data_IF_418116989836
#
_entry.id   IF_418116989836
#
_cell.length_a   1.000
_cell.length_b   1.000
_cell.length_c   1.000
_cell.angle_alpha   90.00
_cell.angle_beta   90.00
_cell.angle_gamma   90.00
#
_symmetry.space_group_name_H-M   'P 1'
#
loop_
_entity.id
_entity.type
_entity.pdbx_description
1 polymer ?
#
# COMPACT_ATOMS: atom_id res chain seq x y z
N UNK A 1 -11.96 32.15 2.41
CA UNK A 1 -11.61 31.45 3.79
C UNK A 1 -10.23 30.10 3.63
N UNK A 2 -9.30 30.41 3.94
CA UNK A 2 -8.23 29.36 3.90
C UNK A 2 -8.10 28.05 4.74
N UNK A 3 -7.94 26.80 3.94
CA UNK A 3 -8.24 25.71 4.50
C UNK A 3 -7.23 25.43 5.58
N UNK A 4 -7.73 25.03 6.97
CA UNK A 4 -7.30 25.20 8.38
C UNK A 4 -5.61 23.69 8.68
N UNK A 5 -4.99 23.50 8.95
CA UNK A 5 -4.33 22.45 9.23
C UNK A 5 -5.01 21.05 10.00
N UNK A 6 -6.26 21.85 10.63
CA UNK A 6 -7.23 20.56 10.76
C UNK A 6 -8.19 19.73 9.64
N UNK A 7 -7.66 20.00 8.61
CA UNK A 7 -8.45 18.91 7.60
C UNK A 7 -6.93 17.94 7.15
N UNK A 8 -5.87 18.45 7.53
CA UNK A 8 -4.80 17.27 6.89
C UNK A 8 -4.62 16.29 8.24
N UNK A 9 -5.91 16.57 9.08
CA UNK A 9 -5.84 15.10 10.14
C UNK A 9 -6.86 14.29 9.87
N UNK A 10 -7.21 14.60 8.50
CA UNK A 10 -8.38 13.52 8.57
C UNK A 10 -8.10 12.79 7.53
N UNK A 11 -6.78 12.54 6.95
CA UNK A 11 -6.12 11.54 6.11
C UNK A 11 -5.41 10.24 7.28
N UNK A 12 -6.30 9.74 7.22
CA UNK A 12 -6.20 8.30 8.27
C UNK A 12 -6.71 7.12 7.73
N UNK A 13 -6.29 6.24 7.75
CA UNK A 13 -6.93 4.92 7.11
C UNK A 13 -7.88 4.02 7.33
N UNK A 14 -8.69 4.29 6.40
CA UNK A 14 -10.06 4.02 6.66
C UNK A 14 -10.92 2.76 7.09
N UNK A 15 -9.94 1.74 7.67
CA UNK A 15 -10.10 1.11 8.47
C UNK A 15 -10.39 1.00 9.75
N UNK A 16 -9.03 1.48 10.63
CA UNK A 16 -8.86 1.66 11.74
C UNK A 16 -8.11 3.07 12.17
N UNK A 17 -7.95 3.76 11.40
CA UNK A 17 -7.27 5.62 11.51
C UNK A 17 -5.57 4.96 11.51
N UNK A 18 -5.38 3.99 11.34
CA UNK A 18 -3.89 3.53 11.47
C UNK A 18 -2.97 4.93 10.50
N UNK A 19 -1.82 5.13 11.05
CA UNK A 19 -1.01 5.85 10.20
C UNK A 19 -0.55 4.99 9.32
N UNK A 20 -0.74 5.32 7.92
CA UNK A 20 0.38 5.01 6.90
C UNK A 20 1.23 5.55 6.35
N UNK A 21 2.15 4.76 5.88
CA UNK A 21 3.14 5.55 5.70
C UNK A 21 4.08 5.25 4.38
N UNK A 22 4.77 5.66 3.01
CA UNK A 22 4.98 6.08 1.91
C UNK A 22 5.96 4.51 2.33
N UNK A 23 5.64 3.50 0.64
CA UNK A 23 6.73 2.94 0.36
C UNK A 23 8.01 3.30 -0.53
N UNK A 24 9.02 2.57 0.36
CA UNK A 24 10.85 3.16 -0.05
C UNK A 24 11.13 2.68 -1.32
N UNK A 25 11.49 3.42 -2.66
CA UNK A 25 11.31 3.00 -3.61
C UNK A 25 12.32 1.03 -3.97
N UNK A 26 13.04 0.91 -2.90
CA UNK A 26 12.97 -0.35 -2.88
C UNK A 26 12.59 -1.30 -2.75
N UNK A 27 10.59 -1.40 -1.71
CA UNK A 27 10.10 -2.01 -1.67
C UNK A 27 8.96 -1.79 -2.92
N UNK A 28 8.76 -0.89 -3.41
CA UNK A 28 8.26 -0.84 -4.70
C UNK A 28 8.64 -1.57 -6.24
N UNK A 29 10.38 -1.63 -6.04
CA UNK A 29 10.73 -2.59 -6.91
C UNK A 29 10.68 -3.99 -6.84
N UNK A 30 10.79 -4.53 -5.66
CA UNK A 30 10.50 -5.47 -4.86
C UNK A 30 8.95 -6.22 -5.35
N UNK A 31 7.94 -5.28 -5.12
CA UNK A 31 6.63 -5.25 -5.31
C UNK A 31 5.94 -5.73 -6.35
N UNK A 32 6.72 -4.44 -7.48
CA UNK A 32 6.41 -4.81 -9.02
C UNK A 32 7.68 -5.73 -9.70
N UNK A 33 8.67 -6.54 -8.40
CA UNK A 33 9.22 -7.69 -9.46
C UNK A 33 8.07 -8.68 -9.30
N UNK A 34 7.75 -8.53 -8.23
CA UNK A 34 6.66 -10.21 -7.65
C UNK A 34 5.35 -9.96 -8.25
N UNK A 35 4.62 -8.93 -8.44
CA UNK A 35 4.04 -8.80 -9.09
C UNK A 35 3.99 -9.28 -10.73
N UNK A 36 5.32 -8.83 -11.40
CA UNK A 36 5.60 -9.60 -12.61
C UNK A 36 5.65 -10.77 -12.44
N UNK A 37 6.33 -11.27 -11.52
CA UNK A 37 6.61 -12.84 -11.19
C UNK A 37 4.78 -13.68 -11.06
N UNK A 38 3.75 -12.27 -10.94
CA UNK A 38 2.42 -13.56 -10.38
C UNK A 38 2.27 -13.62 -9.42
N UNK A 39 3.16 -13.65 -8.51
CA UNK A 39 2.84 -13.82 -6.76
C UNK A 39 2.89 -12.81 -6.15
N UNK A 40 2.42 -11.47 -6.06
CA UNK A 40 1.63 -10.88 -5.32
C UNK A 40 -0.09 -10.97 -5.87
N UNK A 41 -0.78 -11.09 -4.48
CA UNK A 41 -2.36 -10.94 -4.30
C UNK A 41 -2.61 -10.17 -3.47
N UNK A 42 -4.14 -9.60 -3.63
CA UNK A 42 -4.35 -8.12 -3.10
C UNK A 42 -5.43 -9.21 -1.94
N UNK A 43 -5.66 -8.31 -1.19
CA UNK A 43 -6.81 -8.90 -0.04
C UNK A 43 -8.25 -9.55 -0.43
N UNK A 44 -8.81 -9.49 -1.73
CA UNK A 44 -9.67 -10.35 -2.22
C UNK A 44 -9.21 -11.64 -3.16
N UNK A 45 -7.85 -12.21 -2.76
CA UNK A 45 -7.11 -13.24 -3.30
C UNK A 45 -6.72 -12.93 -5.03
N UNK A 46 -7.04 -12.00 -5.66
CA UNK A 46 -7.02 -11.70 -7.05
C UNK A 46 -5.22 -11.31 -7.00
N UNK A 47 -4.97 -11.86 -8.32
CA UNK A 47 -3.46 -11.67 -8.55
C UNK A 47 -2.86 -10.25 -9.05
N UNK A 48 -2.48 -9.64 -8.15
CA UNK A 48 -1.95 -8.34 -8.67
C UNK A 48 -1.21 -8.45 -10.18
N UNK A 49 -1.60 -7.48 -11.33
CA UNK A 49 -0.81 -8.14 -12.68
C UNK A 49 -0.22 -6.66 -12.83
N UNK A 50 -0.85 -5.53 -12.61
CA UNK A 50 -0.99 -4.19 -12.66
C UNK A 50 0.55 -3.75 -11.60
N UNK A 51 1.57 -3.08 -12.48
CA UNK A 51 2.78 -2.09 -11.99
C UNK A 51 2.06 -0.93 -10.78
N UNK A 52 3.21 -0.86 -9.71
CA UNK A 52 2.58 0.57 -8.89
C UNK A 52 3.60 1.37 -9.30
N UNK A 53 3.38 2.99 -9.08
CA UNK A 53 4.28 3.88 -8.88
C UNK A 53 4.86 4.01 -7.69
N UNK A 54 3.97 3.70 -6.64
CA UNK A 54 3.90 3.70 -5.11
C UNK A 54 3.25 2.86 -4.40
N UNK A 55 3.41 2.88 -3.24
CA UNK A 55 2.67 2.35 -2.22
C UNK A 55 2.21 2.65 -1.03
N UNK A 56 1.00 2.76 -0.28
CA UNK A 56 1.12 3.31 1.00
C UNK A 56 1.24 2.12 1.95
N UNK A 57 2.45 1.46 3.08
CA UNK A 57 2.41 0.43 4.11
C UNK A 57 1.39 1.22 4.86
N UNK A 58 0.35 0.38 5.54
CA UNK A 58 -0.54 0.26 7.26
C UNK A 58 1.30 -0.04 8.31
N UNK A 59 0.81 1.19 8.98
CA UNK A 59 1.63 1.53 10.09
C UNK A 59 2.17 -0.34 10.45
N UNK A 60 1.08 -1.26 10.87
CA UNK A 60 1.21 -2.62 10.98
C UNK A 60 1.81 -2.97 10.15
N UNK A 61 2.56 -2.96 9.42
CA UNK A 61 3.33 -3.36 7.62
C UNK A 61 2.64 -4.56 7.35
N UNK A 62 1.12 -4.76 7.37
CA UNK A 62 0.32 -5.82 7.15
C UNK A 62 -0.38 -5.83 5.68
N UNK A 63 -0.54 -4.71 5.24
CA UNK A 63 -1.19 -4.11 4.20
C UNK A 63 -0.38 -3.11 3.58
N UNK A 64 0.12 -3.19 2.09
CA UNK A 64 0.19 -2.17 1.79
C UNK A 64 -1.48 -1.76 0.33
N UNK A 65 -1.45 -0.21 0.19
CA UNK A 65 -2.12 0.09 -0.80
C UNK A 65 -1.44 1.16 -1.59
N UNK A 66 -1.81 -0.04 -2.80
CA UNK A 66 -0.69 0.55 -4.74
C UNK A 66 -0.98 1.76 -4.73
N UNK A 67 -0.54 2.63 -5.07
CA UNK A 67 -0.47 4.14 -5.72
C UNK A 67 -0.61 3.78 -7.53
N UNK A 68 -1.73 3.99 -8.09
CA UNK A 68 -1.74 4.15 -9.59
C UNK A 68 -2.48 5.12 -10.17
N UNK A 69 -1.17 5.67 -11.25
CA UNK A 69 -1.41 7.25 -11.74
C UNK A 69 -1.37 8.59 -10.68
N UNK A 70 -0.33 7.97 -9.47
CA UNK A 70 -0.21 9.31 -8.96
C UNK A 70 -1.26 8.63 -7.70
N UNK A 71 -2.66 8.13 -7.94
CA UNK A 71 -3.94 8.44 -6.86
C UNK A 71 -3.67 6.83 -6.08
N UNK A 72 -3.64 7.07 -4.79
CA UNK A 72 -3.61 5.87 -3.42
C UNK A 72 -4.96 5.27 -4.03
N UNK A 73 -4.76 3.92 -4.24
CA UNK A 73 -6.10 3.19 -3.88
C UNK A 73 -6.39 2.74 -2.55
N UNK A 74 -7.53 3.29 -2.01
CA UNK A 74 -7.70 3.34 -0.87
C UNK A 74 -8.97 2.18 -0.55
N UNK A 75 -8.30 0.88 -1.58
CA UNK A 75 -9.77 -0.05 -1.62
C UNK A 75 -9.21 -0.91 -0.60
N UNK A 76 -10.06 -0.93 0.72
CA UNK A 76 -9.78 -2.71 1.29
C UNK A 76 -9.78 -3.86 0.68
N UNK A 77 -9.98 -4.29 -0.58
CA UNK A 77 -10.11 -5.84 -1.04
C UNK A 77 -8.65 -5.10 -2.11
N UNK A 78 -8.40 -4.22 -2.77
CA UNK A 78 -6.59 -3.60 -3.10
C UNK A 78 -5.75 -3.27 -2.23
N UNK A 79 -5.70 -4.23 -0.95
CA UNK A 79 -4.93 -4.26 -0.10
C UNK A 79 -4.39 -5.10 -0.40
N UNK A 80 -3.07 -4.67 -0.47
CA UNK A 80 -1.83 -5.89 -1.31
C UNK A 80 -1.21 -6.62 0.49
N UNK A 81 -1.40 -7.57 0.65
CA UNK A 81 -0.53 -7.97 1.43
C UNK A 81 1.32 -7.79 1.84
N UNK A 82 1.49 -7.75 2.68
CA UNK A 82 2.84 -7.03 2.56
C UNK A 82 3.53 -8.31 2.74
N UNK A 83 4.40 -9.11 2.01
CA UNK A 83 4.76 -10.14 2.11
C UNK A 83 5.93 -10.09 3.35
N UNK A 84 5.61 -10.87 4.61
CA UNK A 84 6.62 -11.13 5.63
C UNK A 84 8.00 -10.93 5.27
N UNK A 85 8.71 -9.89 5.50
CA UNK A 85 10.21 -10.58 5.30
C UNK A 85 10.42 -11.46 6.49
N UNK A 86 10.65 -12.37 5.85
CA UNK A 86 11.15 -13.81 6.51
C UNK A 86 12.50 -13.14 7.03
N UNK A 87 12.99 -12.74 8.40
CA UNK A 87 13.67 -12.49 8.91
C UNK A 87 14.58 -14.02 9.53
N UNK A 88 14.84 -14.69 7.94
CA UNK A 88 15.39 -15.99 8.77
C UNK A 88 16.75 -15.57 8.82
N UNK A 89 17.62 -14.96 9.93
CA UNK A 89 19.08 -15.90 10.31
C UNK A 89 20.18 -14.68 9.75
#
# INVERSE_FOLDING_TARGET
MPISDALLKILVCPDDKSSLRMADADFIERLNRNISAGQVKNRAGNVVTERVSGALIRADNRYAYPIRHDIPIMLVDEGIEVPRRDQSV
#
